data_IF_428008208521
#
_entry.id   IF_428008208521
#
_cell.length_a   1.000
_cell.length_b   1.000
_cell.length_c   1.000
_cell.angle_alpha   90.00
_cell.angle_beta   90.00
_cell.angle_gamma   90.00
#
_symmetry.space_group_name_H-M   'P 1'
#
loop_
_entity.id
_entity.type
_entity.pdbx_description
1 polymer ?
#
# COMPACT_ATOMS: atom_id res chain seq x y z
N UNK A 1 -6.14 -3.81 -22.32
CA UNK A 1 -5.58 -3.86 -20.93
C UNK A 1 -5.87 -2.26 -20.91
N UNK A 2 -4.55 -1.63 -21.32
CA UNK A 2 -4.43 0.09 -21.50
C UNK A 2 -6.36 1.05 -21.32
N UNK A 3 -6.93 0.50 -21.88
CA UNK A 3 -8.08 1.02 -22.21
C UNK A 3 -9.20 0.72 -20.36
N UNK A 4 -8.68 -0.44 -20.44
CA UNK A 4 -9.76 -0.50 -19.29
C UNK A 4 -8.74 0.26 -17.92
N UNK A 5 -7.32 0.22 -17.95
CA UNK A 5 -6.96 0.83 -16.57
C UNK A 5 -6.98 2.24 -16.56
N UNK A 6 -7.42 2.67 -17.91
CA UNK A 6 -7.71 4.22 -18.01
C UNK A 6 -9.31 4.54 -17.59
N UNK A 7 -10.27 3.90 -18.24
CA UNK A 7 -11.54 4.06 -16.94
C UNK A 7 -11.23 3.76 -16.07
N UNK A 8 -10.49 2.92 -15.22
CA UNK A 8 -10.49 2.76 -14.03
C UNK A 8 -10.19 4.05 -13.32
N UNK A 9 -8.65 4.77 -13.78
CA UNK A 9 -8.15 5.45 -13.41
C UNK A 9 -9.48 6.70 -13.32
N UNK A 10 -10.56 6.75 -14.26
CA UNK A 10 -11.30 8.09 -14.59
C UNK A 10 -12.53 7.58 -14.07
N UNK A 11 -12.69 6.37 -13.53
CA UNK A 11 -14.34 6.37 -12.53
C UNK A 11 -13.60 6.72 -11.28
N UNK A 12 -12.33 6.28 -11.20
CA UNK A 12 -11.90 6.97 -9.55
C UNK A 12 -11.88 8.70 -9.30
N UNK A 13 -11.68 9.50 -10.33
CA UNK A 13 -11.20 10.57 -10.32
C UNK A 13 -12.81 11.67 -10.12
N UNK A 14 -13.53 10.77 -11.40
CA UNK A 14 -14.81 11.42 -11.25
C UNK A 14 -15.27 10.93 -10.22
N UNK A 15 -15.25 10.67 -9.16
CA UNK A 15 -15.78 10.11 -7.64
C UNK A 15 -15.46 11.12 -6.57
N UNK A 16 -16.38 12.11 -5.91
CA UNK A 16 -15.97 12.26 -4.65
C UNK A 16 -14.72 11.69 -4.02
N UNK A 17 -15.38 10.46 -3.79
CA UNK A 17 -14.54 9.81 -2.51
C UNK A 17 -13.34 9.45 -2.91
N UNK A 18 -12.78 9.48 -4.20
CA UNK A 18 -11.74 9.54 -4.76
C UNK A 18 -10.82 10.99 -4.14
N UNK A 19 -11.12 11.65 -4.11
CA UNK A 19 -10.27 12.85 -3.67
C UNK A 19 -10.08 13.43 -1.97
N UNK A 20 -11.34 12.74 -1.41
CA UNK A 20 -11.55 12.70 -0.35
C UNK A 20 -10.50 11.86 0.54
N UNK A 21 -10.45 10.26 -0.21
CA UNK A 21 -9.70 9.08 0.31
C UNK A 21 -7.73 9.82 0.64
N UNK A 22 -7.82 10.90 -0.57
CA UNK A 22 -6.27 11.35 -0.82
C UNK A 22 -6.27 12.67 -0.22
N UNK A 23 -6.62 13.09 -0.07
CA UNK A 23 -6.82 14.02 1.15
C UNK A 23 -6.85 13.61 2.19
N UNK A 24 -7.60 12.95 3.35
CA UNK A 24 -7.51 12.59 4.39
C UNK A 24 -6.18 12.19 4.56
N UNK A 25 -5.87 11.25 3.47
CA UNK A 25 -4.74 10.28 3.72
C UNK A 25 -2.94 11.12 3.93
N UNK A 26 -2.95 12.28 2.72
CA UNK A 26 -2.34 13.52 2.94
C UNK A 26 -2.29 14.36 4.45
N UNK A 27 -3.37 14.93 4.93
CA UNK A 27 -3.67 15.43 6.19
C UNK A 27 -3.39 14.73 6.98
N UNK A 28 -3.26 13.51 7.60
CA UNK A 28 -3.28 12.46 8.13
C UNK A 28 -1.41 12.40 8.31
N UNK A 29 -0.77 12.42 7.21
CA UNK A 29 0.83 12.11 7.23
C UNK A 29 1.45 13.91 7.50
N UNK A 30 0.38 14.63 7.34
CA UNK A 30 1.03 15.97 7.43
C UNK A 30 1.23 16.27 8.56
N UNK A 31 -0.26 15.82 9.41
CA UNK A 31 -0.10 15.77 11.03
C UNK A 31 1.24 15.46 11.66
N UNK A 32 1.23 13.91 11.20
CA UNK A 32 2.02 13.00 12.14
C UNK A 32 3.58 14.03 11.34
N UNK A 33 4.01 13.89 10.36
CA UNK A 33 5.43 14.31 10.19
C UNK A 33 5.80 15.92 10.80
N UNK A 34 4.86 17.15 10.62
CA UNK A 34 4.93 18.00 10.85
C UNK A 34 4.57 19.12 11.93
N UNK A 35 3.32 18.09 12.75
CA UNK A 35 2.09 19.06 13.46
C UNK A 35 2.41 18.28 15.10
N UNK A 36 2.67 17.05 15.15
CA UNK A 36 2.53 16.28 16.69
C UNK A 36 3.89 16.27 17.51
N UNK A 37 3.92 16.58 18.16
CA UNK A 37 4.97 17.03 18.92
C UNK A 37 6.01 15.91 19.30
N UNK A 38 5.35 14.36 19.31
CA UNK A 38 6.34 13.57 19.53
C UNK A 38 6.86 12.91 18.50
N UNK A 39 6.35 13.26 17.20
CA UNK A 39 6.77 12.38 15.84
C UNK A 39 7.61 13.92 14.99
N UNK A 40 6.98 15.24 15.28
CA UNK A 40 7.41 15.84 14.22
C UNK A 40 8.85 16.13 14.18
N UNK A 41 9.57 16.22 13.16
CA UNK A 41 10.52 16.31 12.07
C UNK A 41 11.43 17.64 13.03
N UNK A 42 10.88 18.93 13.21
CA UNK A 42 11.32 20.22 13.44
C UNK A 42 11.69 20.00 15.14
N UNK A 43 11.05 19.23 15.59
CA UNK A 43 11.61 18.88 17.08
C UNK A 43 12.30 17.40 16.99
N UNK A 44 12.45 16.71 16.17
CA UNK A 44 13.62 15.60 16.66
C UNK A 44 15.35 16.27 16.31
N UNK A 45 15.31 17.35 15.73
CA UNK A 45 16.55 18.09 15.52
C UNK A 45 17.44 17.56 14.37
N UNK A 46 16.95 16.28 14.03
CA UNK A 46 17.92 15.97 12.71
C UNK A 46 17.24 16.20 11.07
N UNK A 47 17.78 16.21 10.10
CA UNK A 47 17.46 16.27 8.98
C UNK A 47 17.42 15.32 8.55
N UNK A 48 16.31 14.14 9.00
CA UNK A 48 15.82 12.98 8.37
C UNK A 48 14.29 13.14 8.66
N UNK A 49 13.50 12.26 7.44
CA UNK A 49 12.82 11.74 7.37
C UNK A 49 12.10 10.66 7.79
N UNK A 50 12.89 9.94 8.73
CA UNK A 50 12.86 8.30 9.67
C UNK A 50 11.16 8.25 9.85
N UNK A 51 10.64 9.29 10.29
CA UNK A 51 8.61 9.49 10.95
C UNK A 51 8.40 9.39 9.89
N UNK A 52 8.50 9.77 8.78
CA UNK A 52 7.65 9.63 7.11
C UNK A 52 7.66 7.79 6.91
N UNK A 53 8.57 7.45 7.24
CA UNK A 53 8.93 5.77 6.45
C UNK A 53 8.47 4.85 7.89
N UNK A 54 8.26 5.21 9.31
CA UNK A 54 7.99 4.17 10.25
C UNK A 54 6.18 4.38 10.41
N UNK A 55 5.88 5.99 9.85
CA UNK A 55 4.53 6.18 10.08
C UNK A 55 3.47 5.57 8.68
N UNK A 56 4.06 5.81 7.32
CA UNK A 56 3.68 5.53 6.51
C UNK A 56 2.89 4.27 6.34
N UNK A 57 3.65 3.20 6.40
CA UNK A 57 2.92 1.98 6.59
C UNK A 57 1.55 1.97 7.07
N UNK A 58 1.25 2.68 8.54
CA UNK A 58 -0.11 2.40 9.05
C UNK A 58 -0.88 3.31 8.45
N UNK A 59 -0.71 4.61 7.80
CA UNK A 59 -1.49 4.80 7.31
C UNK A 59 -2.04 4.79 5.54
N UNK A 60 -1.30 3.85 4.78
CA UNK A 60 -1.34 2.64 3.82
C UNK A 60 -2.09 1.62 4.06
N UNK A 61 -1.89 1.14 5.13
CA UNK A 61 -2.71 0.06 5.61
C UNK A 61 -4.52 0.18 5.58
N UNK A 62 -4.70 1.67 6.17
CA UNK A 62 -5.89 2.28 5.24
C UNK A 62 -5.81 2.51 3.93
N UNK A 63 -5.41 3.45 3.57
CA UNK A 63 -5.52 3.78 2.41
C UNK A 63 -5.75 3.10 1.00
N UNK A 64 -4.73 2.10 0.92
CA UNK A 64 -5.07 1.20 -0.28
C UNK A 64 -6.25 0.26 -0.23
N UNK A 65 -6.72 -0.37 1.07
CA UNK A 65 -7.77 -0.94 1.10
C UNK A 65 -8.92 -0.02 0.57
N UNK A 66 -8.99 1.58 0.66
CA UNK A 66 -10.18 2.54 0.43
C UNK A 66 -10.13 2.81 -0.56
N UNK A 67 -9.14 3.06 -1.72
CA UNK A 67 -8.75 2.86 -2.91
C UNK A 67 -9.08 1.73 -3.85
N UNK A 68 -9.31 0.33 -2.80
CA UNK A 68 -9.47 -0.75 -3.84
C UNK A 68 -10.84 -0.87 -3.63
N UNK A 69 -11.17 -0.66 -2.02
CA UNK A 69 -12.88 -1.77 -1.84
C UNK A 69 -14.09 -1.61 -2.69
N UNK A 70 -13.92 -0.67 -3.97
CA UNK A 70 -15.18 -0.51 -4.96
C UNK A 70 -14.48 -1.10 -6.15
N UNK A 71 -13.33 -1.22 -6.44
CA UNK A 71 -12.94 -2.04 -7.81
C UNK A 71 -13.77 -3.05 -7.87
N UNK A 72 -14.03 -4.33 -7.47
CA UNK A 72 -15.08 -4.94 -7.87
C UNK A 72 -16.00 -5.26 -7.22
N UNK A 73 -15.91 -5.03 -5.55
CA UNK A 73 -17.15 -4.96 -4.96
C UNK A 73 -18.47 -4.44 -5.61
N UNK A 74 -18.39 -3.36 -6.24
CA UNK A 74 -19.09 -2.31 -6.71
C UNK A 74 -19.62 -2.88 -7.89
N UNK A 75 -19.02 -3.26 -9.38
CA UNK A 75 -19.47 -3.31 -10.31
C UNK A 75 -20.36 -4.83 -9.79
N UNK A 76 -19.91 -5.76 -8.94
CA UNK A 76 -21.05 -6.66 -8.10
C UNK A 76 -22.12 -6.32 -8.16
N UNK A 77 -22.07 -5.43 -7.28
CA UNK A 77 -23.06 -4.55 -6.66
C UNK A 77 -24.31 -4.39 -7.75
N UNK A 78 -23.84 -3.35 -8.60
CA UNK A 78 -24.46 -3.05 -9.45
C UNK A 78 -24.60 -3.60 -10.96
N UNK A 79 -24.47 -4.88 -10.76
CA UNK A 79 -24.54 -5.96 -12.07
C UNK A 79 -23.86 -6.00 -13.02
N UNK A 80 -22.80 -4.83 -13.37
CA UNK A 80 -21.88 -4.62 -14.58
C UNK A 80 -21.07 -5.47 -14.58
N UNK A 81 -20.77 -6.66 -13.25
CA UNK A 81 -19.86 -7.58 -13.58
C UNK A 81 -20.02 -8.62 -14.46
N UNK A 82 -21.41 -8.77 -14.48
CA UNK A 82 -21.53 -10.10 -15.89
C UNK A 82 -21.52 -9.72 -17.32
N UNK A 83 -21.68 -8.55 -17.52
CA UNK A 83 -21.17 -7.70 -18.67
C UNK A 83 -19.79 -7.87 -19.08
N UNK A 84 -18.82 -7.65 -17.67
CA UNK A 84 -17.58 -7.67 -17.74
C UNK A 84 -17.33 -8.99 -18.12
N UNK A 85 -17.42 -9.84 -17.64
CA UNK A 85 -17.34 -11.41 -17.53
C UNK A 85 -17.83 -11.98 -18.87
N UNK A 86 -18.52 -11.44 -19.74
CA UNK A 86 -18.69 -11.80 -20.95
C UNK A 86 -18.20 -11.81 -22.31
N UNK A 87 -17.53 -10.55 -21.66
CA UNK A 87 -16.35 -10.01 -22.51
C UNK A 87 -15.24 -10.63 -23.03
N UNK A 88 -15.13 -10.60 -24.18
CA UNK A 88 -13.61 -11.66 -24.57
C UNK A 88 -12.11 -11.51 -23.85
N UNK A 89 -11.96 -11.15 -22.55
CA UNK A 89 -11.11 -10.37 -22.03
C UNK A 89 -10.73 -11.96 -20.94
N UNK A 90 -9.35 -11.63 -20.73
CA UNK A 90 -9.17 -13.34 -19.42
C UNK A 90 -9.22 -12.51 -18.18
N UNK A 91 -9.59 -13.58 -17.04
CA UNK A 91 -9.94 -12.84 -15.85
C UNK A 91 -8.72 -12.37 -15.25
N UNK A 92 -7.62 -13.08 -15.39
CA UNK A 92 -6.11 -12.34 -15.20
C UNK A 92 -5.96 -10.82 -15.41
N UNK A 93 -6.35 -10.42 -16.73
CA UNK A 93 -6.47 -9.39 -17.39
C UNK A 93 -7.50 -8.07 -16.43
N UNK A 94 -8.20 -8.65 -16.03
CA UNK A 94 -9.08 -7.74 -15.25
C UNK A 94 -8.93 -7.48 -14.02
N UNK A 95 -8.73 -8.65 -12.94
CA UNK A 95 -7.43 -8.44 -11.66
C UNK A 95 -6.51 -7.51 -11.89
N UNK A 96 -5.68 -8.02 -13.11
CA UNK A 96 -4.02 -6.56 -12.85
C UNK A 96 -4.68 -6.01 -13.62
N UNK A 97 -5.44 -5.13 -14.31
CA UNK A 97 -5.79 -3.85 -14.63
C UNK A 97 -6.33 -2.97 -13.70
N UNK A 98 -7.32 -3.93 -12.37
CA UNK A 98 -7.23 -2.64 -11.49
C UNK A 98 -6.69 -2.58 -10.46
N UNK A 99 -5.66 -3.94 -10.12
CA UNK A 99 -4.58 -3.65 -9.71
C UNK A 99 -3.52 -2.53 -10.01
N UNK A 100 -3.32 -2.72 -11.26
CA UNK A 100 -2.45 -1.22 -12.08
C UNK A 100 -3.07 -0.10 -11.66
N UNK A 101 -4.30 0.31 -12.35
CA UNK A 101 -4.85 1.53 -11.94
C UNK A 101 -5.39 1.69 -10.18
N UNK A 102 -5.14 1.04 -9.56
CA UNK A 102 -5.38 1.80 -8.06
C UNK A 102 -4.19 1.66 -7.21
N UNK A 103 -2.79 0.98 -8.14
CA UNK A 103 -1.48 0.90 -7.67
C UNK A 103 -1.33 2.29 -8.14
N UNK A 104 -1.27 2.81 -9.49
CA UNK A 104 -1.40 4.54 -9.88
C UNK A 104 -1.89 5.31 -9.23
N UNK A 105 -3.08 5.32 -8.50
CA UNK A 105 -3.48 6.25 -7.57
C UNK A 105 -2.97 6.16 -6.47
N UNK A 106 -2.37 5.27 -5.86
CA UNK A 106 -1.40 5.47 -4.74
C UNK A 106 -0.03 5.77 -4.96
N UNK A 107 0.27 5.77 -6.08
CA UNK A 107 1.41 6.50 -6.23
C UNK A 107 1.29 7.50 -6.64
N UNK A 108 0.18 8.41 -6.96
CA UNK A 108 -0.20 9.72 -7.04
C UNK A 108 -0.73 10.27 -5.71
N UNK A 109 -1.18 9.49 -4.65
CA UNK A 109 -1.38 9.72 -3.32
C UNK A 109 -0.24 10.41 -2.46
N UNK A 110 1.05 9.38 -3.03
CA UNK A 110 2.25 9.31 -2.82
C UNK A 110 3.15 10.92 -2.95
N UNK A 111 3.14 11.08 -4.66
CA UNK A 111 3.71 12.03 -5.17
C UNK A 111 3.80 13.56 -4.11
N UNK A 112 2.67 13.88 -3.71
CA UNK A 112 2.60 15.06 -2.95
C UNK A 112 3.72 15.13 -1.37
N UNK A 113 3.75 14.10 -1.74
CA UNK A 113 5.02 13.76 0.55
C UNK A 113 6.28 13.96 -0.38
N UNK A 114 6.69 14.07 -1.56
CA UNK A 114 8.10 14.42 -2.19
C UNK A 114 8.11 15.45 -1.09
N UNK A 115 7.16 16.68 -1.07
CA UNK A 115 7.44 17.81 -0.72
C UNK A 115 8.00 18.17 0.79
N UNK A 116 7.77 16.98 1.21
CA UNK A 116 8.57 16.84 2.31
C UNK A 116 10.23 16.52 2.98
N UNK A 117 10.62 16.04 1.81
CA UNK A 117 11.63 15.71 1.35
C UNK A 117 12.40 17.10 1.19
N UNK A 118 11.99 17.92 -0.17
CA UNK A 118 12.42 19.25 -0.27
C UNK A 118 12.68 20.00 0.55
N UNK A 119 11.24 20.05 1.59
CA UNK A 119 11.35 20.99 2.95
C UNK A 119 12.50 20.69 3.68
N UNK A 120 12.77 19.53 3.84
CA UNK A 120 14.29 18.95 5.17
C UNK A 120 15.33 19.31 4.46
N UNK A 121 15.36 18.87 2.60
CA UNK A 121 16.66 19.64 1.95
C UNK A 121 16.98 20.85 2.25
N UNK A 122 16.04 21.73 2.40
CA UNK A 122 15.70 23.18 2.47
C UNK A 122 16.26 23.27 4.02
N UNK A 123 15.98 23.31 4.67
CA UNK A 123 15.90 23.67 6.10
C UNK A 123 16.95 22.48 6.65
N UNK A 124 17.74 21.86 6.35
CA UNK A 124 18.82 20.93 6.72
C UNK A 124 20.25 22.06 6.89
N UNK A 125 21.06 22.17 7.62
CA UNK A 125 21.88 22.47 8.11
C UNK A 125 23.44 21.56 8.05
N UNK A 126 24.06 22.07 6.61
CA UNK A 126 23.99 22.61 5.44
C UNK A 126 23.23 22.07 5.02
N UNK A 127 22.64 22.90 3.58
CA UNK A 127 21.54 22.62 2.74
C UNK A 127 21.77 21.47 2.19
N UNK A 128 20.87 20.67 2.39
CA UNK A 128 21.46 19.09 1.34
C UNK A 128 21.72 18.19 2.48
N UNK A 129 21.87 18.41 3.52
CA UNK A 129 22.41 18.02 4.59
C UNK A 129 21.48 16.35 5.08
N UNK A 130 20.48 16.05 3.91
CA UNK A 130 19.68 14.69 4.35
C UNK A 130 20.06 13.62 3.33
N UNK A 131 20.17 12.62 3.84
CA UNK A 131 20.66 11.03 3.14
C UNK A 131 19.73 10.96 2.03
N UNK A 132 19.77 11.59 0.95
CA UNK A 132 19.09 11.73 -0.31
C UNK A 132 19.40 9.92 -1.13
N UNK A 133 20.10 9.10 -0.74
CA UNK A 133 20.16 7.80 -1.18
C UNK A 133 19.29 6.76 -0.35
N UNK A 134 19.67 7.18 1.04
CA UNK A 134 18.55 6.37 1.99
C UNK A 134 16.99 6.82 1.71
N UNK A 135 16.83 7.97 1.75
CA UNK A 135 15.30 8.34 1.58
C UNK A 135 14.64 7.78 -0.06
N UNK A 136 15.55 7.81 -1.10
CA UNK A 136 14.83 7.28 -2.51
C UNK A 136 14.49 5.76 -1.84
N UNK A 137 15.60 5.05 -1.36
CA UNK A 137 15.51 3.38 -1.16
C UNK A 137 14.23 3.47 -0.10
N UNK A 138 13.91 3.81 0.83
CA UNK A 138 12.56 3.77 1.92
C UNK A 138 11.82 4.39 1.41
N UNK A 139 11.42 5.10 0.14
CA UNK A 139 10.52 5.61 -0.48
C UNK A 139 9.86 4.34 -1.50
N UNK A 140 11.08 3.55 -2.23
CA UNK A 140 10.99 2.27 -3.03
C UNK A 140 9.98 0.97 -2.12
N UNK A 141 10.61 1.02 -0.88
CA UNK A 141 10.68 0.52 -0.26
C UNK A 141 8.61 0.36 0.52
N UNK A 142 8.29 1.87 0.88
CA UNK A 142 6.97 2.36 0.71
C UNK A 142 5.95 2.18 -0.04
N UNK A 143 6.50 2.21 -1.94
CA UNK A 143 5.70 1.74 -2.52
C UNK A 143 5.44 0.46 -2.73
N UNK A 144 6.57 -0.22 -2.37
CA UNK A 144 6.23 -1.51 -2.44
C UNK A 144 5.37 -2.24 -2.11
N UNK A 145 5.81 -1.79 -0.49
CA UNK A 145 4.21 -2.42 0.39
C UNK A 145 2.88 -2.13 0.41
N UNK A 146 2.67 -0.56 -0.10
CA UNK A 146 1.79 -0.26 -0.77
C UNK A 146 0.96 -0.83 -1.71
N UNK A 147 1.83 -1.60 -2.70
CA UNK A 147 1.81 -2.54 -3.73
C UNK A 147 1.13 -3.65 -2.90
N UNK A 148 1.84 -4.27 -2.08
CA UNK A 148 1.30 -5.48 -1.47
C UNK A 148 -0.41 -5.41 -0.83
N UNK A 149 -0.37 -3.90 -0.50
CA UNK A 149 -1.74 -3.75 0.47
C UNK A 149 -2.38 -3.64 -0.43
N UNK A 150 -2.22 -2.55 -1.59
CA UNK A 150 -3.45 -2.89 -2.88
C UNK A 150 -3.40 -3.76 -3.05
N UNK A 151 -2.99 -4.92 -3.52
CA UNK A 151 -2.77 -6.40 -3.75
C UNK A 151 -4.07 -7.39 -2.83
N UNK A 152 -3.70 -6.85 -1.89
CA UNK A 152 -4.72 -7.43 -0.36
C UNK A 152 -5.98 -6.98 -0.47
N UNK A 153 -6.09 -5.51 -1.12
CA UNK A 153 -7.06 -4.61 -0.68
C UNK A 153 -8.28 -5.18 -2.56
N UNK A 154 -7.48 -5.41 -3.39
CA UNK A 154 -8.19 -5.99 -5.06
C UNK A 154 -8.83 -7.46 -4.00
N UNK A 155 -7.59 -8.28 -3.58
CA UNK A 155 -8.50 -9.92 -3.28
C UNK A 155 -9.88 -9.66 -2.75
N UNK A 156 -9.46 -8.99 -1.40
CA UNK A 156 -10.59 -9.00 -0.46
C UNK A 156 -11.75 -8.27 -1.01
N UNK A 157 -11.62 -7.13 -2.07
CA UNK A 157 -13.10 -7.27 -2.92
C UNK A 157 -13.48 -8.17 -3.68
N UNK A 158 -12.66 -8.90 -4.21
CA UNK A 158 -12.88 -9.93 -4.50
C UNK A 158 -13.58 -11.32 -4.10
N UNK A 159 -13.53 -11.27 -2.65
CA UNK A 159 -14.07 -11.90 -2.15
C UNK A 159 -15.59 -11.55 -2.10
N UNK A 160 -16.14 -10.16 -1.26
CA UNK A 160 -17.33 -10.12 -0.93
C UNK A 160 -17.58 -9.18 -2.28
N UNK A 161 -19.10 -8.56 -2.24
CA UNK A 161 -20.17 -8.01 -3.13
C UNK A 161 -20.35 -6.55 -2.62
N UNK A 162 -20.10 -6.35 -1.12
CA UNK A 162 -20.33 -4.99 -0.22
C UNK A 162 -19.05 -4.32 -0.37
N UNK A 163 -18.56 -3.03 -0.48
CA UNK A 163 -17.49 -1.94 -0.22
C UNK A 163 -17.43 -1.94 1.25
N UNK A 164 -18.09 -2.12 1.84
CA UNK A 164 -17.68 -1.81 3.47
C UNK A 164 -17.24 -2.29 4.06
N UNK A 165 -17.62 -3.72 3.81
CA UNK A 165 -17.30 -5.46 3.97
C UNK A 165 -15.80 -5.45 3.70
N UNK A 166 -15.51 -5.32 2.08
CA UNK A 166 -14.04 -5.08 1.59
C UNK A 166 -13.32 -4.77 1.75
N UNK A 167 -13.52 -3.44 2.44
CA UNK A 167 -12.33 -2.33 3.04
C UNK A 167 -12.23 -2.54 4.56
N UNK A 168 -12.82 -3.74 5.21
CA UNK A 168 -12.83 -4.34 6.47
C UNK A 168 -12.13 -4.77 6.42
N UNK A 169 -12.42 -6.22 5.61
CA UNK A 169 -11.33 -7.57 5.38
C UNK A 169 -9.82 -6.59 4.78
N UNK A 170 -10.14 -6.19 3.94
CA UNK A 170 -8.95 -5.63 3.79
C UNK A 170 -7.74 -5.04 4.52
N UNK A 171 -8.52 -3.92 5.30
CA UNK A 171 -7.65 -3.38 6.28
C UNK A 171 -7.41 -4.74 7.39
N UNK A 172 -7.94 -5.29 7.99
CA UNK A 172 -7.42 -6.72 8.44
C UNK A 172 -6.47 -7.51 8.50
N UNK A 173 -6.73 -8.00 6.86
CA UNK A 173 -5.61 -8.76 6.09
C UNK A 173 -4.52 -7.33 6.04
N UNK A 174 -4.17 -6.19 5.76
CA UNK A 174 -3.17 -5.11 5.96
C UNK A 174 -2.46 -5.65 6.84
N UNK A 175 -3.26 -5.50 7.89
CA UNK A 175 -2.61 -5.22 9.73
C UNK A 175 -2.14 -7.03 9.56
N UNK A 176 -2.25 -8.07 9.37
CA UNK A 176 -2.42 -9.19 10.05
C UNK A 176 -1.06 -10.05 9.00
N UNK A 177 -0.88 -9.54 7.82
CA UNK A 177 0.02 -9.42 7.12
C UNK A 177 1.01 -8.39 7.63
N UNK A 178 1.23 -7.40 7.59
CA UNK A 178 2.32 -6.48 8.52
C UNK A 178 2.91 -6.70 9.88
N UNK A 179 1.76 -6.91 10.47
CA UNK A 179 2.05 -7.36 11.71
C UNK A 179 1.90 -8.55 12.42
N UNK A 180 1.06 -9.40 11.73
CA UNK A 180 0.83 -10.60 12.51
C UNK A 180 1.74 -11.60 12.61
N UNK A 181 2.55 -11.90 12.03
CA UNK A 181 3.84 -12.58 12.02
C UNK A 181 4.76 -12.19 13.12
N UNK A 182 4.87 -10.82 12.91
CA UNK A 182 5.98 -10.32 13.85
C UNK A 182 5.50 -10.82 15.01
N UNK A 183 4.30 -10.58 15.55
CA UNK A 183 3.62 -10.91 16.66
C UNK A 183 3.32 -11.99 17.49
N UNK A 184 3.51 -13.18 16.24
CA UNK A 184 3.41 -14.75 16.86
C UNK A 184 4.94 -14.78 17.32
N UNK A 185 5.83 -14.08 16.60
CA UNK A 185 7.50 -14.19 16.95
C UNK A 185 7.74 -14.34 18.17
N UNK A 186 7.60 -12.93 18.63
CA UNK A 186 7.39 -12.04 20.10
C UNK A 186 7.02 -12.80 20.91
N UNK A 187 5.71 -13.39 20.78
CA UNK A 187 5.31 -14.50 22.10
C UNK A 187 6.31 -16.45 22.14
N UNK A 188 6.84 -16.40 20.89
CA UNK A 188 7.41 -17.83 20.98
C UNK A 188 9.26 -17.89 21.11
N UNK A 189 9.18 -16.83 21.94
CA UNK A 189 11.18 -15.80 21.72
C UNK A 189 12.27 -17.30 21.96
N UNK A 190 11.76 -18.46 22.30
CA UNK A 190 12.36 -19.94 22.30
C UNK A 190 12.83 -20.81 21.76
N UNK A 191 12.73 -20.69 19.99
CA UNK A 191 11.56 -21.78 19.19
C UNK A 191 12.91 -20.99 18.00
N UNK A 192 13.77 -22.45 17.52
CA UNK A 192 14.69 -22.22 16.13
C UNK A 192 13.42 -21.61 14.59
N UNK A 193 12.48 -21.43 15.25
CA UNK A 193 11.71 -21.55 14.16
C UNK A 193 10.68 -19.82 14.30
N UNK A 194 11.47 -19.40 15.08
CA UNK A 194 11.09 -17.80 15.09
C UNK A 194 11.74 -17.03 14.49
N UNK A 195 13.06 -17.01 13.33
CA UNK A 195 13.28 -16.32 12.18
C UNK A 195 12.59 -16.79 11.19
N UNK A 196 12.26 -18.20 10.92
CA UNK A 196 11.43 -17.98 9.88
C UNK A 196 10.14 -17.65 9.67
N UNK A 197 9.30 -17.37 10.85
CA UNK A 197 8.49 -17.14 10.96
C UNK A 197 8.15 -15.43 10.78
N UNK A 198 9.31 -14.62 11.33
CA UNK A 198 9.59 -13.15 11.35
C UNK A 198 9.82 -13.35 10.30
N UNK A 199 10.15 -13.55 9.13
CA UNK A 199 10.89 -13.96 7.66
C UNK A 199 9.45 -13.71 6.52
N UNK A 200 8.56 -14.48 7.06
CA UNK A 200 6.95 -14.06 6.70
C UNK A 200 6.23 -12.76 6.68
N UNK A 201 6.88 -11.70 7.68
CA UNK A 201 6.09 -10.66 8.36
C UNK A 201 6.58 -9.71 7.28
N UNK A 202 5.23 -8.58 6.49
CA UNK A 202 5.43 -7.96 5.71
C UNK A 202 6.75 -6.81 6.56
N UNK A 203 6.56 -6.65 7.91
CA UNK A 203 7.22 -5.60 8.92
C UNK A 203 8.69 -5.88 8.53
N UNK A 204 8.97 -6.78 8.32
CA UNK A 204 10.51 -7.49 8.96
C UNK A 204 11.72 -6.66 7.54
N UNK A 205 10.57 -7.58 6.24
CA UNK A 205 11.07 -6.82 4.84
C UNK A 205 11.22 -5.19 4.89
N UNK A 206 10.47 -5.02 4.77
CA UNK A 206 9.72 -3.31 5.12
C UNK A 206 10.94 -2.22 6.19
N UNK A 207 11.24 -3.08 7.30
CA UNK A 207 12.13 -2.40 8.07
C UNK A 207 13.51 -2.29 7.52
N UNK A 208 14.26 -3.45 6.71
CA UNK A 208 15.23 -3.44 6.42
C UNK A 208 14.98 -2.53 5.02
N UNK A 209 14.35 -2.33 4.19
CA UNK A 209 14.02 -1.32 2.93
C UNK A 209 13.89 0.69 3.92
N UNK A 210 13.28 0.61 4.73
CA UNK A 210 13.20 1.32 5.45
C UNK A 210 14.31 2.60 5.62
N UNK A 211 15.53 1.73 5.84
CA UNK A 211 16.67 2.43 6.08
C UNK A 211 17.44 2.70 5.03
N UNK A 212 16.97 2.52 4.03
CA UNK A 212 17.44 3.03 2.58
C UNK A 212 18.46 1.63 1.69
N UNK A 213 18.29 0.53 2.21
CA UNK A 213 18.75 -0.85 1.66
C UNK A 213 17.78 -1.57 0.89
N UNK A 214 18.20 -1.79 -0.55
CA UNK A 214 16.98 -2.40 -1.65
C UNK A 214 18.26 -3.70 -1.55
N UNK A 215 17.51 -4.83 -1.13
CA UNK A 215 17.90 -5.92 -0.77
C UNK A 215 17.29 -6.40 -2.22
N UNK A 216 17.93 -7.41 -3.34
CA UNK A 216 16.77 -8.67 -3.77
C UNK A 216 15.97 -9.29 -3.11
N UNK A 217 16.32 -10.33 -2.03
CA UNK A 217 15.58 -10.86 -1.65
C UNK A 217 14.24 -10.27 -1.21
N UNK A 218 14.37 -9.24 -0.71
CA UNK A 218 13.04 -8.01 -0.12
C UNK A 218 12.13 -7.60 -1.85
N UNK A 219 12.71 -7.16 -2.82
CA UNK A 219 12.65 -7.01 -3.63
C UNK A 219 11.01 -8.30 -4.47
N UNK A 220 12.24 -9.50 -4.30
CA UNK A 220 11.13 -10.62 -4.51
C UNK A 220 10.17 -11.31 -3.93
N UNK A 221 10.21 -10.99 -2.66
CA UNK A 221 9.26 -11.27 -1.81
C UNK A 221 7.66 -10.19 -1.57
N UNK A 222 8.45 -9.13 -1.86
CA UNK A 222 7.19 -8.22 -2.47
C UNK A 222 6.24 -8.44 -3.88
N UNK A 223 7.39 -8.85 -4.61
CA UNK A 223 7.04 -8.76 -5.98
C UNK A 223 6.10 -10.31 -6.32
N UNK A 224 6.66 -11.04 -5.20
CA UNK A 224 6.01 -12.63 -5.06
C UNK A 224 4.47 -12.77 -4.20
N UNK A 225 4.55 -11.88 -3.53
CA UNK A 225 3.14 -11.27 -2.36
C UNK A 225 2.39 -10.90 -3.49
N UNK A 226 2.78 -10.11 -4.36
CA UNK A 226 1.91 -9.10 -5.26
C UNK A 226 1.07 -10.01 -5.95
N UNK A 227 2.48 -11.11 -6.62
CA UNK A 227 1.72 -11.64 -7.57
C UNK A 227 0.58 -13.08 -7.04
N UNK A 228 1.43 -12.95 -6.05
CA UNK A 228 0.25 -14.50 -5.57
C UNK A 228 -1.34 -14.04 -4.58
N UNK A 229 -1.36 -12.39 -4.75
CA UNK A 229 -2.47 -12.42 -3.75
C UNK A 229 -3.41 -11.93 -5.69
N UNK A 230 -2.75 -11.29 -6.37
CA UNK A 230 -3.53 -11.14 -8.10
C UNK A 230 -3.96 -12.68 -7.99
N UNK A 231 -3.25 -13.80 -8.06
CA UNK A 231 -3.52 -14.82 -8.86
C UNK A 231 -4.81 -15.20 -7.89
N UNK A 232 -4.92 -15.09 -6.23
CA UNK A 232 -5.75 -15.46 -5.27
C UNK A 232 -7.31 -14.52 -6.12
N UNK A 233 -7.08 -13.54 -6.05
CA UNK A 233 -8.38 -12.87 -6.83
C UNK A 233 -9.08 -13.36 -7.98
N UNK A 234 -8.12 -13.36 -8.22
CA UNK A 234 -8.26 -14.20 -10.40
C UNK A 234 -8.87 -15.44 -9.63
N UNK A 235 -8.25 -16.27 -8.70
CA UNK A 235 -9.22 -17.68 -8.88
C UNK A 235 -10.31 -17.72 -8.23
N UNK A 236 -10.54 -16.54 -6.92
CA UNK A 236 -11.79 -16.45 -6.85
C UNK A 236 -12.83 -16.11 -7.68
N UNK A 237 -12.35 -15.28 -8.70
CA UNK A 237 -13.23 -14.97 -9.51
C UNK A 237 -13.51 -15.88 -10.62
N UNK A 238 -12.62 -17.02 -11.11
CA UNK A 238 -13.21 -17.80 -12.08
C UNK A 238 -14.02 -19.01 -11.30
N UNK A 239 -14.14 -19.18 -10.17
CA UNK A 239 -15.02 -20.11 -9.57
C UNK A 239 -16.65 -19.68 -9.55
N UNK A 240 -16.63 -18.10 -9.62
CA UNK A 240 -18.40 -17.76 -8.95
C UNK A 240 -18.22 -17.02 -10.59
#
# INVERSE_FOLDING_TARGET
>A
MYSLILKEINDYFNQLTGYLVISVFLIALGLVVWVFPDTSVLNYGFADLEVLFNSGPYVLMFLAPAITMKMLAEERRSGTWELLVTAPIRPVQIVFSKFIASFLVLILALIPTLIYYYSIYKLGSPEGNIDSAGFFGAYVGMLLIGGVFTALGIFSSAITKNQVSAFIIAAFLCFAAYFGFSALTSLWELSRGAYLLDSLSLSFHYEQMSRGVISSGNLYYFIGSIMLLILLATMMIRKR
#
